data_IF_878607488588
#
_entry.id   IF_878607488588
#
_cell.length_a   1.000
_cell.length_b   1.000
_cell.length_c   1.000
_cell.angle_alpha   90.00
_cell.angle_beta   90.00
_cell.angle_gamma   90.00
#
_symmetry.space_group_name_H-M   'P 1'
#
loop_
_entity.id
_entity.type
_entity.pdbx_description
1 polymer ?
#
# COMPACT_ATOMS: atom_id res chain seq x y z
N UNK A 1 -5.90 32.55 -2.19
CA UNK A 1 -6.30 31.23 -1.74
C UNK A 1 -5.10 30.65 -1.37
N UNK A 2 -5.72 30.02 -0.13
CA UNK A 2 -4.73 29.57 0.79
C UNK A 2 -4.57 27.89 0.41
N UNK A 3 -3.60 27.84 0.11
CA UNK A 3 -3.16 26.43 0.09
C UNK A 3 -2.87 25.38 1.49
N UNK A 4 -3.44 24.62 1.85
CA UNK A 4 -3.04 24.06 3.51
C UNK A 4 -2.59 23.23 3.11
N UNK A 5 -1.20 23.44 3.27
CA UNK A 5 -0.26 22.00 3.57
C UNK A 5 -0.34 20.98 4.70
N UNK A 6 -0.91 19.69 4.13
CA UNK A 6 -1.45 18.84 6.14
C UNK A 6 0.28 18.26 6.21
N UNK A 7 -0.03 18.58 8.03
CA UNK A 7 1.10 18.24 8.43
C UNK A 7 1.18 16.58 8.34
N UNK A 8 2.59 16.33 8.28
CA UNK A 8 3.35 14.84 8.02
C UNK A 8 2.81 13.92 9.71
N UNK A 9 2.12 13.10 9.46
CA UNK A 9 2.15 12.67 10.71
C UNK A 9 3.27 12.03 11.68
N UNK A 10 3.33 12.27 13.21
CA UNK A 10 4.78 11.80 13.88
C UNK A 10 5.00 10.45 13.54
N UNK A 11 6.22 9.99 13.73
CA UNK A 11 6.44 8.14 13.47
C UNK A 11 6.06 7.39 13.65
N UNK A 12 5.42 7.03 15.07
CA UNK A 12 4.40 6.84 15.97
C UNK A 12 3.55 6.15 15.01
N UNK A 13 2.54 6.98 14.69
CA UNK A 13 1.42 7.27 13.85
C UNK A 13 1.09 6.79 12.60
N UNK A 14 2.49 6.92 11.58
CA UNK A 14 3.00 6.11 10.36
C UNK A 14 3.50 4.62 11.02
N UNK A 15 3.70 3.93 11.94
CA UNK A 15 4.15 2.87 12.33
C UNK A 15 2.45 1.89 12.69
N UNK A 16 2.13 2.72 13.10
CA UNK A 16 0.37 2.36 13.70
C UNK A 16 -0.28 2.29 12.69
N UNK A 17 -0.25 3.09 11.54
CA UNK A 17 -1.15 2.85 9.96
C UNK A 17 -1.01 1.61 9.46
N UNK A 18 0.69 1.48 9.20
CA UNK A 18 1.35 0.59 8.37
C UNK A 18 0.91 -0.49 9.18
N UNK A 19 0.98 -0.97 10.18
CA UNK A 19 0.74 -2.11 10.99
C UNK A 19 -0.66 -2.80 10.75
N UNK A 20 -1.27 -1.86 10.80
CA UNK A 20 -3.05 -1.73 10.61
C UNK A 20 -3.66 -2.65 9.23
N UNK A 21 -2.89 -1.61 8.61
CA UNK A 21 -3.23 -1.87 7.39
C UNK A 21 -2.16 -3.05 6.40
N UNK A 22 -1.33 -3.33 6.93
CA UNK A 22 -1.10 -5.10 6.46
C UNK A 22 -1.48 -6.01 6.89
N UNK A 23 -1.82 -5.82 8.46
CA UNK A 23 -2.60 -6.90 9.17
C UNK A 23 -4.13 -7.18 8.37
N UNK A 24 -4.90 -6.16 8.37
CA UNK A 24 -6.34 -6.36 6.59
C UNK A 24 -5.66 -6.78 5.89
N UNK A 25 -4.69 -6.29 5.12
CA UNK A 25 -4.88 -6.65 3.98
C UNK A 25 -3.89 -8.08 3.87
N UNK A 26 -3.44 -8.49 4.88
CA UNK A 26 -2.90 -10.11 5.14
C UNK A 26 -4.54 -11.18 5.40
N UNK A 27 -5.54 -10.23 5.72
CA UNK A 27 -6.81 -11.36 5.70
C UNK A 27 -8.14 -11.14 4.40
N UNK A 28 -8.10 -9.80 4.18
CA UNK A 28 -8.82 -9.51 3.21
C UNK A 28 -8.44 -9.37 1.72
N UNK A 29 -6.84 -9.18 1.73
CA UNK A 29 -6.53 -9.00 0.27
C UNK A 29 -7.09 -9.73 -0.88
N UNK A 30 -7.00 -9.45 -1.86
CA UNK A 30 -7.69 -10.26 -3.11
C UNK A 30 -6.75 -10.45 -3.47
N UNK A 31 -6.68 -12.17 -4.08
CA UNK A 31 -5.72 -12.80 -4.67
C UNK A 31 -6.06 -12.85 -6.45
N UNK A 32 -4.68 -12.47 -6.99
CA UNK A 32 -4.66 -11.70 -8.35
C UNK A 32 -3.24 -12.21 -8.90
N UNK A 33 -3.47 -13.36 -9.94
CA UNK A 33 -2.80 -14.02 -10.54
C UNK A 33 -1.27 -13.25 -10.48
N UNK A 34 -1.21 -11.59 -10.48
CA UNK A 34 0.20 -10.90 -10.71
C UNK A 34 0.67 -11.00 -9.18
N UNK A 35 -0.18 -11.08 -8.40
CA UNK A 35 0.84 -10.96 -6.79
C UNK A 35 0.93 -12.21 -6.46
N UNK A 36 0.70 -13.42 -7.85
CA UNK A 36 1.87 -14.92 -7.01
C UNK A 36 3.13 -15.11 -7.89
N UNK A 37 3.76 -13.67 -8.75
CA UNK A 37 5.08 -13.53 -9.21
C UNK A 37 5.48 -12.60 -9.17
N UNK A 38 7.02 -12.94 -8.88
CA UNK A 38 7.84 -11.87 -9.09
C UNK A 38 8.58 -11.37 -10.41
N UNK A 39 8.20 -12.06 -11.48
CA UNK A 39 8.85 -11.87 -12.70
C UNK A 39 7.93 -10.05 -12.92
N UNK A 40 9.49 -8.96 -13.39
CA UNK A 40 9.20 -7.96 -13.34
C UNK A 40 8.38 -7.48 -14.68
N UNK A 41 8.21 -8.13 -15.56
CA UNK A 41 7.50 -8.07 -16.81
C UNK A 41 5.88 -8.54 -16.61
N UNK A 42 6.02 -9.78 -15.53
CA UNK A 42 4.16 -9.76 -15.15
C UNK A 42 3.86 -8.64 -14.53
N UNK A 43 4.56 -8.23 -13.55
CA UNK A 43 4.15 -6.74 -12.90
C UNK A 43 4.14 -5.56 -13.35
N UNK A 44 4.95 -5.33 -14.61
CA UNK A 44 4.37 -4.30 -15.72
C UNK A 44 3.10 -4.33 -15.96
N UNK A 45 2.88 -5.34 -16.92
CA UNK A 45 1.61 -6.05 -17.67
C UNK A 45 0.49 -5.99 -16.34
N UNK A 46 0.71 -6.00 -15.19
CA UNK A 46 -0.47 -5.57 -14.84
C UNK A 46 -0.49 -4.62 -14.07
N UNK A 47 0.51 -2.94 -14.30
CA UNK A 47 0.21 -1.90 -14.45
C UNK A 47 -0.45 -0.90 -15.32
N UNK A 48 -0.29 -1.21 -16.57
CA UNK A 48 -0.59 -0.89 -17.69
C UNK A 48 -2.00 -0.97 -18.13
#
# INVERSE_FOLDING_TARGET
MASTKLPIPVAAARRRFRRRLLTWYRRHGRDLPWRQTDDPYHILVSEI
#
